data_IF_350938344323
#
_entry.id   IF_350938344323
#
_cell.length_a   1.000
_cell.length_b   1.000
_cell.length_c   1.000
_cell.angle_alpha   90.00
_cell.angle_beta   90.00
_cell.angle_gamma   90.00
#
_symmetry.space_group_name_H-M   'P 1'
#
loop_
_entity.id
_entity.type
_entity.pdbx_description
1 polymer ?
#
# COMPACT_ATOMS: atom_id res chain seq x y z
N UNK A 1 -43.76 11.53 17.03
CA UNK A 1 -43.10 11.77 15.72
C UNK A 1 -44.26 12.23 15.13
N UNK A 2 -43.97 12.79 13.80
CA UNK A 2 -45.09 13.63 13.46
C UNK A 2 -44.65 13.65 11.62
N UNK A 3 -46.00 12.90 10.95
CA UNK A 3 -45.73 12.31 9.82
C UNK A 3 -46.20 13.79 8.84
N UNK A 4 -45.71 13.78 7.52
CA UNK A 4 -45.59 15.20 6.50
C UNK A 4 -46.58 15.11 5.43
N UNK A 5 -46.63 13.71 4.56
CA UNK A 5 -47.26 13.07 3.78
C UNK A 5 -48.78 12.91 4.35
N UNK A 6 -49.70 14.10 3.72
CA UNK A 6 -51.41 13.74 3.87
C UNK A 6 -51.84 13.79 2.79
N UNK A 7 -51.43 13.89 1.13
CA UNK A 7 -51.70 13.94 0.00
C UNK A 7 -51.56 12.43 -0.71
N UNK A 8 -52.41 11.73 -1.35
CA UNK A 8 -52.09 10.67 -2.03
C UNK A 8 -50.65 10.66 -2.97
N UNK A 9 -50.16 8.95 -2.53
CA UNK A 9 -49.04 9.85 -3.46
C UNK A 9 -48.38 8.50 -4.35
N UNK A 10 -49.76 7.95 -5.07
CA UNK A 10 -49.35 6.94 -5.36
C UNK A 10 -51.13 7.36 -6.51
N UNK A 11 -51.09 6.91 -8.00
CA UNK A 11 -51.75 6.22 -8.63
C UNK A 11 -53.44 5.92 -8.29
N UNK A 12 -53.00 4.51 -7.49
CA UNK A 12 -54.20 4.03 -6.92
C UNK A 12 -54.65 4.97 -5.98
N UNK A 13 -54.58 6.37 -5.41
CA UNK A 13 -55.37 6.86 -4.49
C UNK A 13 -54.84 6.93 -2.95
N UNK A 14 -53.55 5.80 -2.33
CA UNK A 14 -52.91 5.81 -1.39
C UNK A 14 -51.83 6.85 -0.65
N UNK A 15 -51.52 6.40 0.72
CA UNK A 15 -50.47 7.57 1.09
C UNK A 15 -49.41 6.51 1.41
N UNK A 16 -49.06 5.69 0.83
CA UNK A 16 -48.17 4.57 1.26
C UNK A 16 -46.87 5.52 1.93
N UNK A 17 -46.46 6.09 1.01
CA UNK A 17 -45.20 6.95 0.97
C UNK A 17 -45.14 8.23 2.08
N UNK A 18 -44.54 7.55 3.19
CA UNK A 18 -43.70 8.66 4.76
C UNK A 18 -42.85 9.28 4.47
N UNK A 19 -43.04 10.49 5.29
CA UNK A 19 -42.23 11.10 5.45
C UNK A 19 -42.35 11.58 6.87
N UNK A 20 -41.48 11.33 7.75
CA UNK A 20 -41.46 11.02 9.45
C UNK A 20 -40.78 11.90 10.06
N UNK A 21 -40.83 13.14 10.89
CA UNK A 21 -39.79 14.07 11.99
C UNK A 21 -40.48 13.81 13.04
N UNK A 22 -39.14 13.26 14.08
CA UNK A 22 -39.02 13.76 15.85
C UNK A 22 -39.23 14.69 16.04
N UNK A 23 -40.49 14.89 17.12
CA UNK A 23 -40.73 16.46 17.69
C UNK A 23 -39.47 16.91 18.44
N UNK A 24 -38.84 17.16 17.54
CA UNK A 24 -37.90 17.91 17.98
C UNK A 24 -37.92 19.45 17.47
N UNK A 25 -37.42 20.53 18.06
CA UNK A 25 -37.94 21.96 17.55
C UNK A 25 -36.84 22.50 17.05
N UNK A 26 -35.67 21.31 16.40
CA UNK A 26 -34.82 22.20 15.32
C UNK A 26 -34.94 21.31 13.54
N UNK A 27 -35.49 20.73 13.70
CA UNK A 27 -35.83 19.91 12.17
C UNK A 27 -36.99 20.58 11.69
N UNK A 28 -37.39 21.38 10.83
CA UNK A 28 -38.34 21.98 10.25
C UNK A 28 -38.27 21.06 8.64
N UNK A 29 -39.09 19.86 8.67
CA UNK A 29 -39.67 19.58 7.55
C UNK A 29 -40.62 20.41 6.82
N UNK A 30 -40.74 21.01 5.72
CA UNK A 30 -41.59 21.85 5.02
C UNK A 30 -41.72 20.68 3.70
N UNK A 31 -42.78 20.40 3.49
CA UNK A 31 -43.73 19.30 2.60
C UNK A 31 -43.68 20.57 1.36
N UNK A 32 -43.21 20.23 0.20
CA UNK A 32 -43.26 21.47 -1.02
C UNK A 32 -44.31 20.61 -2.15
N UNK A 33 -44.20 19.78 -2.38
CA UNK A 33 -45.36 19.29 -3.31
C UNK A 33 -44.77 18.01 -3.33
N UNK A 34 -46.30 17.01 -3.98
CA UNK A 34 -46.21 15.61 -4.82
C UNK A 34 -46.74 16.22 -5.99
N UNK A 35 -45.72 15.66 -7.34
CA UNK A 35 -45.82 15.55 -8.39
C UNK A 35 -46.05 14.32 -9.45
N UNK A 36 -46.48 14.12 -10.05
CA UNK A 36 -46.94 12.99 -10.97
C UNK A 36 -45.83 13.35 -11.96
N UNK A 37 -44.79 12.48 -11.91
CA UNK A 37 -43.47 12.79 -13.09
C UNK A 37 -44.10 11.58 -14.53
N UNK A 38 -44.95 10.84 -14.19
CA UNK A 38 -45.91 9.83 -15.19
C UNK A 38 -44.86 8.44 -15.32
N UNK A 39 -43.61 8.57 -14.28
CA UNK A 39 -42.70 7.41 -14.23
C UNK A 39 -42.63 6.38 -13.77
N UNK A 40 -43.28 6.33 -13.13
CA UNK A 40 -44.02 5.25 -12.01
C UNK A 40 -45.41 5.52 -11.27
N UNK A 41 -46.16 4.38 -10.74
CA UNK A 41 -46.95 4.64 -10.10
C UNK A 41 -47.17 4.64 -8.67
N UNK A 42 -45.89 5.38 -8.23
CA UNK A 42 -45.46 6.54 -6.81
C UNK A 42 -45.19 7.91 -7.68
N UNK A 43 -45.67 8.77 -7.00
CA UNK A 43 -45.88 10.42 -7.30
C UNK A 43 -44.36 10.41 -6.22
N UNK A 44 -43.29 11.65 -7.10
CA UNK A 44 -42.11 12.36 -6.61
C UNK A 44 -42.91 13.23 -5.25
N UNK A 45 -42.24 12.72 -4.22
CA UNK A 45 -42.46 13.81 -3.01
C UNK A 45 -41.70 14.83 -2.78
N UNK A 46 -41.15 16.19 -3.40
CA UNK A 46 -40.63 17.41 -2.84
C UNK A 46 -40.68 17.60 -1.71
N UNK A 47 -39.63 18.14 -1.10
CA UNK A 47 -39.71 18.34 0.44
C UNK A 47 -38.27 19.38 1.03
N UNK A 48 -38.52 20.61 1.54
CA UNK A 48 -37.31 21.59 2.04
C UNK A 48 -36.63 20.54 3.50
N UNK A 49 -36.11 20.80 3.65
CA UNK A 49 -35.08 20.06 4.62
C UNK A 49 -34.38 21.35 5.61
N UNK A 50 -34.69 21.85 6.18
CA UNK A 50 -34.42 23.00 6.89
C UNK A 50 -33.49 22.27 8.30
N UNK A 51 -31.94 21.69 7.72
CA UNK A 51 -31.26 20.62 8.61
C UNK A 51 -30.57 22.30 9.15
N UNK A 52 -29.97 22.35 10.23
CA UNK A 52 -29.21 23.25 10.94
C UNK A 52 -27.90 23.04 10.47
N UNK A 53 -28.06 23.13 9.32
CA UNK A 53 -26.27 22.70 8.61
C UNK A 53 -24.76 23.39 9.66
N UNK A 54 -24.96 22.47 10.15
CA UNK A 54 -22.98 22.53 10.63
C UNK A 54 -22.95 24.06 12.10
N UNK A 55 -23.74 23.37 12.90
CA UNK A 55 -22.75 23.69 14.66
C UNK A 55 -21.84 22.90 14.42
N UNK A 56 -20.21 23.68 14.28
CA UNK A 56 -18.82 23.24 14.37
C UNK A 56 -18.67 22.30 15.06
N UNK A 57 -18.30 20.62 14.10
CA UNK A 57 -18.23 19.87 14.72
C UNK A 57 -17.62 19.56 16.21
N UNK A 58 -18.68 19.82 17.22
CA UNK A 58 -18.27 20.24 18.67
C UNK A 58 -16.80 18.87 18.94
N UNK A 59 -15.69 18.85 19.46
CA UNK A 59 -14.36 18.44 19.51
C UNK A 59 -15.23 17.56 20.77
N UNK A 60 -15.37 16.12 20.06
CA UNK A 60 -15.62 14.83 20.41
C UNK A 60 -14.95 14.92 22.10
N UNK A 61 -15.18 14.97 23.19
CA UNK A 61 -15.07 14.92 24.24
C UNK A 61 -14.90 13.55 24.71
N UNK A 62 -14.12 12.57 25.56
CA UNK A 62 -13.75 10.88 25.51
C UNK A 62 -13.06 10.95 26.59
N UNK A 63 -13.54 9.85 27.74
CA UNK A 63 -12.57 9.61 28.74
C UNK A 63 -11.34 8.57 28.17
N UNK A 64 -9.76 9.02 28.49
CA UNK A 64 -8.81 7.99 28.46
C UNK A 64 -7.69 8.25 29.45
N UNK A 65 -7.30 7.12 29.69
CA UNK A 65 -6.32 6.87 30.38
C UNK A 65 -4.67 6.89 30.42
N UNK A 66 -3.88 6.56 30.63
CA UNK A 66 -2.38 7.40 29.74
C UNK A 66 -1.74 6.09 31.07
N UNK A 67 -2.12 4.86 29.78
CA UNK A 67 -1.20 3.05 30.61
C UNK A 67 0.39 3.45 30.13
N UNK A 68 1.07 4.80 29.19
CA UNK A 68 2.22 4.50 28.74
C UNK A 68 3.35 4.86 30.03
N UNK A 69 2.95 6.08 31.01
CA UNK A 69 3.20 6.53 32.03
C UNK A 69 3.67 5.82 33.63
N UNK A 70 2.57 4.80 33.16
CA UNK A 70 2.68 3.73 34.69
C UNK A 70 4.12 3.17 34.92
N UNK A 71 4.16 3.18 36.32
CA UNK A 71 5.41 2.64 36.62
C UNK A 71 4.82 1.24 36.98
N UNK A 72 5.12 0.46 36.03
CA UNK A 72 4.88 -1.30 36.46
C UNK A 72 5.10 -2.22 37.30
N UNK A 73 6.41 -1.68 38.48
CA UNK A 73 6.87 -2.45 39.18
C UNK A 73 5.75 -1.77 40.42
N UNK A 74 5.83 -0.58 40.49
CA UNK A 74 4.88 -0.44 41.52
C UNK A 74 3.71 -0.75 41.42
N UNK A 75 2.99 -0.97 40.17
CA UNK A 75 1.62 -1.28 39.95
C UNK A 75 1.73 -2.42 40.33
N UNK A 76 2.68 -3.25 40.15
CA UNK A 76 2.29 -4.88 40.18
C UNK A 76 2.14 -5.18 41.95
N UNK A 77 3.52 -4.47 42.97
CA UNK A 77 3.38 -4.47 44.26
C UNK A 77 1.93 -3.78 44.35
N UNK A 78 1.50 -2.96 44.36
CA UNK A 78 -0.22 -2.66 44.52
C UNK A 78 -1.39 -3.29 44.42
N UNK A 79 -0.37 -4.31 43.12
CA UNK A 79 -2.28 -5.01 43.06
C UNK A 79 -2.01 -6.19 43.81
N UNK A 80 -0.63 -6.51 43.78
CA UNK A 80 -0.26 -7.90 44.46
C UNK A 80 -1.06 -7.65 46.04
N UNK A 81 -0.66 -6.61 46.73
CA UNK A 81 -0.86 -6.81 48.11
C UNK A 81 -2.68 -6.41 48.28
N UNK A 82 -2.72 -5.34 47.12
CA UNK A 82 -5.05 -5.05 47.24
C UNK A 82 -5.76 -6.38 46.98
N UNK A 83 -4.88 -7.55 46.38
CA UNK A 83 -5.53 -8.92 45.71
C UNK A 83 -5.10 -9.83 47.10
N UNK A 84 -4.73 -9.86 47.89
CA UNK A 84 -3.70 -11.19 48.62
C UNK A 84 -4.78 -11.65 49.25
N UNK A 85 -5.69 -11.15 50.10
CA UNK A 85 -6.62 -11.43 50.46
C UNK A 85 -8.50 -11.57 50.12
N UNK A 86 -8.62 -11.34 48.18
CA UNK A 86 -9.62 -11.89 48.40
C UNK A 86 -10.01 -13.29 48.20
N UNK A 87 -11.16 -12.95 48.96
CA UNK A 87 -11.55 -14.60 49.79
C UNK A 87 -13.34 -14.09 49.34
N UNK A 88 -14.14 -15.15 48.76
CA UNK A 88 -15.68 -14.60 48.38
C UNK A 88 -16.27 -16.05 48.53
N UNK A 89 -17.31 -15.98 48.88
CA UNK A 89 -17.79 -17.52 48.61
C UNK A 89 -18.92 -17.55 47.67
N UNK A 90 -19.53 -16.50 47.02
CA UNK A 90 -19.96 -16.55 45.90
C UNK A 90 -19.27 -16.09 44.44
N UNK A 91 -19.34 -16.77 43.47
CA UNK A 91 -18.43 -16.85 42.43
C UNK A 91 -18.51 -15.33 42.03
N UNK A 92 -19.63 -14.75 41.62
CA UNK A 92 -20.17 -13.57 40.73
C UNK A 92 -19.62 -12.34 42.09
N UNK A 93 -19.36 -12.60 43.05
CA UNK A 93 -19.25 -11.10 44.28
C UNK A 93 -17.57 -11.94 43.57
N UNK A 94 -16.89 -12.73 43.88
CA UNK A 94 -15.18 -13.00 43.93
C UNK A 94 -14.88 -11.72 42.33
N UNK A 95 -16.09 -12.27 41.84
CA UNK A 95 -15.50 -11.71 40.09
C UNK A 95 -15.64 -9.94 39.93
N UNK A 96 -16.70 -9.50 40.63
CA UNK A 96 -16.77 -8.45 40.80
C UNK A 96 -15.67 -8.06 41.77
N UNK A 97 -15.45 -8.33 43.27
CA UNK A 97 -14.71 -7.59 44.24
C UNK A 97 -13.39 -7.92 43.30
N UNK A 98 -12.86 -8.21 42.82
CA UNK A 98 -11.58 -8.45 42.11
C UNK A 98 -11.61 -7.33 40.65
N UNK A 99 -12.51 -7.07 40.08
CA UNK A 99 -12.83 -6.10 39.28
C UNK A 99 -12.66 -4.92 39.89
N UNK A 100 -13.42 -4.76 40.61
CA UNK A 100 -13.79 -3.65 41.26
C UNK A 100 -12.03 -2.88 41.97
N UNK A 101 -11.34 -4.19 42.66
CA UNK A 101 -10.15 -3.92 43.02
C UNK A 101 -8.88 -3.48 42.16
N UNK A 102 -8.95 -3.92 41.36
CA UNK A 102 -7.85 -4.03 39.75
C UNK A 102 -8.33 -2.38 39.20
N UNK A 103 -9.79 -2.41 39.22
CA UNK A 103 -9.95 -0.94 38.77
C UNK A 103 -9.46 0.24 39.90
N UNK A 104 -9.49 -0.16 41.18
CA UNK A 104 -9.54 1.15 42.04
C UNK A 104 -7.13 1.30 42.09
N UNK A 105 -6.94 0.02 41.82
CA UNK A 105 -5.71 0.13 41.65
C UNK A 105 -5.07 0.43 40.14
N UNK A 106 -5.56 0.75 39.56
CA UNK A 106 -5.58 1.22 38.04
C UNK A 106 -6.00 2.79 38.03
N UNK A 107 -6.56 2.62 38.93
CA UNK A 107 -7.59 4.40 38.90
C UNK A 107 -6.53 5.07 39.79
N UNK A 108 -5.41 4.71 40.65
CA UNK A 108 -4.41 5.45 41.14
C UNK A 108 -3.22 5.66 40.25
N UNK A 109 -2.63 4.45 39.84
CA UNK A 109 -1.90 4.43 38.87
C UNK A 109 -1.61 5.07 37.75
N UNK A 110 -2.93 5.08 37.24
CA UNK A 110 -3.41 6.01 35.98
C UNK A 110 -5.27 6.08 35.84
N UNK A 111 -5.11 7.53 35.98
CA UNK A 111 -6.50 7.97 36.28
C UNK A 111 -7.30 8.69 35.23
N UNK A 112 -8.69 7.97 34.79
CA UNK A 112 -8.91 8.37 33.87
C UNK A 112 -9.15 10.33 33.80
N UNK A 113 -9.40 10.99 32.26
CA UNK A 113 -8.37 12.26 32.10
C UNK A 113 -9.72 12.66 30.98
N UNK A 114 -10.20 13.39 31.05
CA UNK A 114 -11.29 14.29 30.05
C UNK A 114 -9.86 14.58 28.88
N UNK A 115 -10.10 13.98 27.66
CA UNK A 115 -9.15 14.05 26.43
C UNK A 115 -10.41 14.82 25.40
N UNK A 116 -9.83 15.73 24.93
CA UNK A 116 -10.53 16.79 23.20
C UNK A 116 -9.94 15.50 22.57
N UNK A 117 -10.74 14.60 21.28
CA UNK A 117 -10.28 14.24 20.59
C UNK A 117 -9.81 15.37 19.21
N UNK A 118 -8.66 15.68 18.80
CA UNK A 118 -8.55 16.57 17.96
C UNK A 118 -9.21 16.17 16.45
N UNK A 119 -10.55 16.37 16.39
CA UNK A 119 -11.12 15.36 14.69
C UNK A 119 -9.91 16.14 13.44
N UNK A 120 -10.05 14.71 12.70
CA UNK A 120 -9.50 15.19 11.75
C UNK A 120 -9.99 16.52 10.63
N UNK A 121 -9.30 17.67 11.01
CA UNK A 121 -9.70 19.77 10.22
C UNK A 121 -9.63 18.41 8.65
N UNK A 122 -10.56 19.07 7.74
CA UNK A 122 -10.06 18.92 6.52
C UNK A 122 -8.85 19.67 5.89
N UNK A 123 -7.90 18.49 4.89
CA UNK A 123 -6.81 19.57 4.63
C UNK A 123 -7.00 20.88 4.12
N UNK A 124 -6.02 21.34 4.33
CA UNK A 124 -6.15 23.17 3.95
C UNK A 124 -6.46 22.97 2.41
N UNK A 125 -5.56 22.30 1.54
CA UNK A 125 -5.80 22.09 0.49
C UNK A 125 -7.08 21.59 -0.11
N UNK A 126 -7.36 20.66 0.37
CA UNK A 126 -8.66 19.86 0.17
C UNK A 126 -9.65 21.56 -0.42
N UNK A 127 -10.43 21.01 -1.81
CA UNK A 127 -10.98 22.24 -1.91
C UNK A 127 -12.56 21.54 -2.41
N UNK A 128 -13.49 22.34 -2.68
CA UNK A 128 -15.03 21.42 -2.75
C UNK A 128 -15.11 21.04 -4.63
N UNK A 129 -14.25 21.43 -5.43
CA UNK A 129 -13.91 21.02 -6.37
C UNK A 129 -13.11 19.38 -6.30
N UNK A 130 -12.47 19.06 -5.90
CA UNK A 130 -11.65 18.04 -5.42
C UNK A 130 -13.16 17.25 -4.91
N UNK A 131 -13.84 17.56 -4.02
CA UNK A 131 -15.58 17.00 -3.25
C UNK A 131 -16.02 16.57 -4.51
N UNK A 132 -16.46 17.38 -5.21
CA UNK A 132 -17.45 17.37 -6.54
C UNK A 132 -16.93 16.24 -7.74
N UNK A 133 -15.42 16.43 -7.54
CA UNK A 133 -15.06 15.70 -8.77
C UNK A 133 -15.21 13.64 -8.07
N UNK A 134 -14.62 13.34 -7.00
CA UNK A 134 -14.64 12.20 -5.87
C UNK A 134 -15.83 12.17 -6.30
N UNK A 135 -17.27 12.88 -6.17
CA UNK A 135 -18.44 12.39 -5.68
C UNK A 135 -18.93 11.79 -7.54
N UNK A 136 -18.82 12.25 -8.57
CA UNK A 136 -18.66 12.22 -9.82
C UNK A 136 -17.85 10.85 -9.82
N UNK A 137 -16.26 10.90 -9.29
CA UNK A 137 -16.35 9.31 -9.63
C UNK A 137 -16.57 7.82 -8.83
N UNK A 138 -17.43 8.65 -8.03
CA UNK A 138 -18.25 7.78 -7.13
C UNK A 138 -19.93 7.20 -7.90
N UNK A 139 -20.08 8.39 -8.22
CA UNK A 139 -21.54 7.53 -9.58
C UNK A 139 -20.88 7.25 -10.39
N UNK A 140 -19.96 7.00 -11.55
CA UNK A 140 -19.16 6.20 -12.52
C UNK A 140 -18.49 4.51 -11.73
N UNK A 141 -18.03 4.57 -10.35
CA UNK A 141 -18.08 3.26 -10.09
C UNK A 141 -19.60 2.90 -9.49
N UNK A 142 -19.83 3.25 -8.98
CA UNK A 142 -21.64 2.53 -9.28
C UNK A 142 -21.90 1.95 -10.57
N UNK A 143 -21.61 3.01 -11.27
CA UNK A 143 -22.43 2.52 -12.50
C UNK A 143 -21.68 1.45 -13.52
N UNK A 144 -20.57 1.60 -13.42
CA UNK A 144 -19.86 0.22 -13.58
C UNK A 144 -19.67 -0.72 -12.88
N UNK A 145 -20.18 -1.30 -11.20
CA UNK A 145 -20.14 -2.25 -11.02
C UNK A 145 -21.76 -2.62 -11.07
N UNK A 146 -22.76 -1.58 -11.63
CA UNK A 146 -23.92 -2.19 -11.89
C UNK A 146 -24.30 -3.28 -13.59
N UNK A 147 -23.14 -2.32 -14.86
CA UNK A 147 -23.12 -2.73 -16.14
C UNK A 147 -21.87 -3.20 -16.36
N UNK A 148 -21.11 -4.49 -16.78
CA UNK A 148 -19.69 -4.11 -16.82
C UNK A 148 -19.17 -4.14 -17.93
N UNK A 149 -19.97 -3.05 -18.64
CA UNK A 149 -19.63 -2.56 -19.67
C UNK A 149 -17.93 -2.18 -19.95
N UNK A 150 -17.33 -2.35 -20.93
CA UNK A 150 -15.84 -1.51 -20.97
C UNK A 150 -15.76 -0.16 -21.37
N UNK A 151 -17.26 0.69 -21.64
CA UNK A 151 -17.23 1.83 -21.62
C UNK A 151 -17.50 2.55 -20.16
N UNK A 152 -18.10 1.90 -19.32
CA UNK A 152 -18.12 2.50 -18.05
C UNK A 152 -16.94 2.30 -17.23
N UNK A 153 -15.95 1.11 -17.50
CA UNK A 153 -15.05 0.84 -16.67
C UNK A 153 -13.97 2.14 -17.33
N UNK A 154 -14.13 2.32 -18.46
CA UNK A 154 -13.04 3.66 -19.06
C UNK A 154 -13.47 5.01 -18.68
N UNK A 155 -14.52 5.08 -18.71
CA UNK A 155 -15.18 6.48 -17.23
C UNK A 155 -14.64 6.35 -15.98
N UNK A 156 -15.12 5.27 -15.43
CA UNK A 156 -14.55 5.30 -14.42
C UNK A 156 -12.99 5.46 -14.22
N UNK A 157 -11.96 4.92 -15.04
CA UNK A 157 -10.88 5.30 -14.88
C UNK A 157 -10.14 6.56 -15.02
N UNK A 158 -11.03 7.47 -16.19
CA UNK A 158 -10.84 8.40 -16.34
C UNK A 158 -11.32 9.35 -15.60
N UNK A 159 -11.92 9.31 -14.43
CA UNK A 159 -12.45 10.25 -13.39
C UNK A 159 -11.39 10.02 -12.07
N UNK A 160 -10.88 8.61 -12.05
CA UNK A 160 -10.18 8.27 -11.26
C UNK A 160 -8.57 9.24 -11.35
N UNK A 161 -8.23 9.72 -12.56
CA UNK A 161 -7.00 10.22 -13.13
C UNK A 161 -7.17 11.37 -13.27
N UNK A 162 -8.42 12.05 -13.27
CA UNK A 162 -8.78 13.20 -13.23
C UNK A 162 -8.67 13.65 -11.61
N UNK A 163 -9.23 13.11 -10.87
CA UNK A 163 -9.31 13.26 -9.50
C UNK A 163 -7.89 13.48 -8.71
N UNK A 164 -6.62 12.17 -9.29
CA UNK A 164 -5.42 12.41 -8.84
C UNK A 164 -4.65 13.18 -9.34
N UNK A 165 -4.77 13.81 -10.55
CA UNK A 165 -4.61 15.15 -10.82
C UNK A 165 -4.83 16.31 -10.23
N UNK A 166 -6.25 16.52 -10.15
CA UNK A 166 -6.94 17.46 -9.08
C UNK A 166 -5.84 17.88 -8.02
N UNK A 167 -6.24 16.87 -6.96
CA UNK A 167 -5.65 16.19 -5.64
C UNK A 167 -4.32 16.65 -5.94
N UNK A 168 -3.32 16.38 -6.96
CA UNK A 168 -1.79 16.68 -7.05
C UNK A 168 -1.81 17.94 -7.24
N UNK A 169 -1.82 18.70 -7.98
CA UNK A 169 -2.62 20.42 -8.48
C UNK A 169 -2.68 21.14 -7.46
N UNK A 170 -3.87 21.27 -6.73
CA UNK A 170 -3.99 21.11 -5.40
C UNK A 170 -2.88 21.80 -4.59
N UNK A 171 -2.45 20.36 -4.36
CA UNK A 171 -1.49 20.44 -3.37
C UNK A 171 0.13 21.24 -3.60
N UNK A 172 -0.14 21.41 -4.81
CA UNK A 172 1.44 21.60 -5.35
C UNK A 172 1.06 23.32 -5.09
N UNK A 173 0.11 23.61 -5.55
CA UNK A 173 -0.58 25.15 -5.45
C UNK A 173 -0.30 25.22 -4.21
N UNK A 174 -0.97 24.82 -3.72
CA UNK A 174 -1.28 25.27 -1.80
C UNK A 174 0.32 25.42 -0.89
N UNK A 175 1.04 24.63 -1.58
CA UNK A 175 2.83 24.59 -0.84
C UNK A 175 3.43 25.32 -1.40
N UNK A 176 3.07 25.50 -3.20
CA UNK A 176 3.57 26.84 -3.43
C UNK A 176 3.83 28.65 -3.22
N UNK A 177 2.26 28.58 -3.13
CA UNK A 177 1.89 29.81 -2.10
C UNK A 177 2.26 29.73 -1.14
N UNK A 178 2.74 28.39 -0.46
CA UNK A 178 2.88 28.88 1.35
C UNK A 178 4.65 29.14 1.11
N UNK A 179 5.49 28.46 0.56
CA UNK A 179 6.57 28.49 0.39
C UNK A 179 6.70 30.19 -0.36
N UNK A 180 6.13 30.75 -1.13
CA UNK A 180 6.39 31.73 -1.34
C UNK A 180 6.22 33.20 -0.63
N UNK A 181 5.24 32.59 0.32
CA UNK A 181 4.16 33.54 1.21
C UNK A 181 5.23 34.10 2.38
N UNK A 182 6.61 32.49 2.43
CA UNK A 182 7.21 32.04 3.79
C UNK A 182 8.22 33.13 4.01
N UNK A 183 9.01 33.28 5.07
CA UNK A 183 10.00 34.18 5.36
C UNK A 183 11.46 32.89 5.44
N UNK A 184 12.77 33.10 5.04
CA UNK A 184 13.56 31.95 4.94
C UNK A 184 13.65 30.79 6.11
N UNK A 185 13.36 31.23 7.40
CA UNK A 185 13.05 30.85 8.55
C UNK A 185 12.05 29.44 8.50
N UNK A 186 11.04 30.47 8.08
CA UNK A 186 9.90 29.05 7.58
C UNK A 186 9.81 28.22 7.28
N UNK A 187 10.65 28.70 5.88
CA UNK A 187 10.77 27.55 4.68
C UNK A 187 11.51 26.53 5.46
N UNK A 188 12.47 26.80 6.07
CA UNK A 188 13.55 25.45 6.70
C UNK A 188 12.20 24.46 7.80
N UNK A 189 11.54 25.30 8.58
CA UNK A 189 10.53 24.36 9.13
C UNK A 189 9.93 23.78 8.44
N UNK A 190 9.55 24.20 7.31
CA UNK A 190 8.09 23.85 6.31
C UNK A 190 8.82 22.71 5.33
N UNK A 191 10.30 22.85 4.84
CA UNK A 191 10.79 21.57 4.58
C UNK A 191 11.26 20.42 5.74
N UNK A 192 11.25 20.68 6.55
CA UNK A 192 11.46 19.93 8.15
C UNK A 192 10.57 19.09 8.32
N UNK A 193 9.35 19.40 8.20
CA UNK A 193 8.30 19.05 8.93
C UNK A 193 7.23 17.98 7.42
N UNK A 194 7.84 18.36 6.05
CA UNK A 194 7.60 18.09 5.17
C UNK A 194 8.36 16.56 5.00
N UNK A 195 9.27 16.60 5.22
CA UNK A 195 10.32 15.15 5.02
C UNK A 195 10.91 14.60 6.63
N UNK A 196 9.87 14.76 7.39
CA UNK A 196 9.75 14.06 9.03
C UNK A 196 10.67 13.79 9.34
N UNK A 197 12.03 14.63 9.54
CA UNK A 197 13.15 14.45 10.36
C UNK A 197 12.74 13.84 11.28
N UNK A 198 13.40 12.79 11.42
CA UNK A 198 13.52 12.57 13.10
C UNK A 198 14.16 13.61 14.29
N UNK A 199 13.38 13.86 15.63
CA UNK A 199 13.38 14.58 16.16
C UNK A 199 15.10 14.47 16.53
N UNK A 200 15.92 15.80 16.11
CA UNK A 200 17.50 16.16 16.20
C UNK A 200 17.89 14.86 17.63
N UNK A 201 18.81 13.73 17.11
CA UNK A 201 18.96 12.46 18.23
C UNK A 201 20.11 14.00 19.17
N UNK A 202 19.06 13.67 20.38
CA UNK A 202 19.76 14.48 21.45
C UNK A 202 20.83 13.84 21.90
N UNK A 203 22.16 14.53 22.03
CA UNK A 203 22.66 13.70 22.91
C UNK A 203 22.74 12.53 24.06
N UNK A 204 23.27 11.58 23.56
CA UNK A 204 23.41 10.42 24.94
C UNK A 204 23.34 11.47 26.63
N UNK A 205 22.06 10.92 26.99
CA UNK A 205 21.59 11.75 28.39
C UNK A 205 22.54 10.61 29.26
N UNK A 206 22.82 9.62 28.95
CA UNK A 206 23.44 8.76 29.70
C UNK A 206 25.55 8.99 30.00
N UNK A 207 25.77 10.06 29.55
CA UNK A 207 27.24 10.03 29.37
C UNK A 207 27.36 11.60 30.29
N UNK A 208 27.98 11.48 31.62
CA UNK A 208 28.19 13.04 32.03
C UNK A 208 28.78 14.24 30.69
N UNK A 209 28.29 15.70 31.02
CA UNK A 209 28.45 16.28 29.93
C UNK A 209 30.29 16.58 29.88
N UNK A 210 30.92 16.26 30.64
CA UNK A 210 32.74 16.36 30.98
C UNK A 210 32.95 15.51 30.34
N UNK A 211 32.26 14.16 30.56
CA UNK A 211 33.48 12.44 29.57
C UNK A 211 33.08 12.79 28.09
N UNK A 212 31.40 13.52 28.00
CA UNK A 212 31.27 13.05 26.10
C UNK A 212 32.43 13.37 25.20
N UNK A 213 32.92 14.50 25.55
CA UNK A 213 34.47 14.76 24.55
C UNK A 213 34.79 13.32 24.16
N UNK A 214 35.53 12.94 25.33
CA UNK A 214 36.58 11.79 25.83
C UNK A 214 35.68 10.58 24.81
N UNK A 215 34.66 10.11 25.19
CA UNK A 215 33.74 8.90 25.14
C UNK A 215 33.78 9.41 23.91
N UNK A 216 33.36 10.18 22.75
CA UNK A 216 33.33 10.21 21.28
C UNK A 216 34.55 10.59 20.60
N UNK A 217 35.58 10.77 21.11
CA UNK A 217 36.78 10.49 20.21
C UNK A 217 37.53 9.39 20.58
N UNK A 218 37.36 8.43 21.86
CA UNK A 218 37.81 7.45 21.69
C UNK A 218 37.09 6.63 20.75
N UNK A 219 35.10 6.27 20.49
CA UNK A 219 34.20 5.75 19.88
C UNK A 219 35.27 5.95 18.38
N UNK A 220 35.82 6.96 17.42
CA UNK A 220 36.35 7.37 16.13
C UNK A 220 37.39 6.60 16.08
N UNK A 221 38.29 6.98 17.26
CA UNK A 221 39.23 6.17 17.02
C UNK A 221 39.48 4.59 17.26
N UNK A 222 38.36 4.37 18.00
CA UNK A 222 38.66 2.36 18.04
C UNK A 222 37.92 1.93 16.81
N UNK A 223 37.08 3.13 16.27
CA UNK A 223 36.16 2.35 15.03
C UNK A 223 37.40 2.81 13.54
N UNK A 224 38.31 3.40 13.55
CA UNK A 224 39.57 4.04 12.56
C UNK A 224 40.11 2.26 12.64
N UNK A 225 40.83 2.28 13.81
CA UNK A 225 41.81 1.30 14.33
C UNK A 225 41.21 -0.41 13.56
N UNK A 226 39.82 -0.41 14.17
CA UNK A 226 38.90 -1.74 13.72
C UNK A 226 39.19 -1.97 11.45
N UNK A 227 38.54 -0.15 11.35
CA UNK A 227 38.31 -0.36 9.88
C UNK A 227 39.70 -1.16 9.47
N UNK A 228 41.37 -0.19 10.07
CA UNK A 228 42.44 -0.56 9.30
C UNK A 228 42.77 -2.01 9.35
N UNK A 229 42.41 -2.50 10.49
CA UNK A 229 42.96 -3.96 11.08
C UNK A 229 42.13 -4.91 10.52
N UNK A 230 40.56 -4.34 9.46
CA UNK A 230 39.81 -5.36 8.94
C UNK A 230 40.24 -5.24 7.29
N UNK A 231 40.58 -4.30 6.91
CA UNK A 231 41.41 -3.83 5.74
C UNK A 231 43.13 -4.61 5.69
N UNK A 232 43.68 -4.54 6.70
CA UNK A 232 45.08 -5.25 6.72
C UNK A 232 44.67 -6.96 6.79
N UNK A 233 43.64 -7.33 7.28
CA UNK A 233 43.60 -8.46 7.78
C UNK A 233 42.83 -9.60 6.74
N UNK A 234 42.59 -9.10 5.60
CA UNK A 234 41.65 -9.29 4.30
C UNK A 234 43.03 -9.91 3.08
N UNK A 235 42.78 -10.66 2.93
CA UNK A 235 43.52 -11.60 1.98
C UNK A 235 43.66 -11.10 0.50
N UNK A 236 44.23 -10.97 -0.08
CA UNK A 236 44.30 -9.89 -1.62
C UNK A 236 43.78 -10.65 -2.39
N UNK A 237 42.16 -10.45 -2.53
CA UNK A 237 41.71 -11.12 -3.97
C UNK A 237 42.16 -10.33 -5.25
N UNK A 238 41.66 -11.02 -6.65
CA UNK A 238 42.54 -10.79 -7.86
C UNK A 238 41.63 -9.94 -7.95
N UNK A 239 42.35 -8.74 -8.87
CA UNK A 239 41.76 -7.62 -9.95
C UNK A 239 40.44 -7.96 -10.35
N UNK A 240 39.79 -7.20 -9.56
CA UNK A 240 37.58 -7.11 -10.10
C UNK A 240 38.45 -6.08 -11.44
N UNK A 241 37.86 -7.23 -12.25
CA UNK A 241 37.61 -6.49 -13.60
C UNK A 241 35.84 -5.83 -13.59
N UNK A 242 36.18 -4.87 -14.19
CA UNK A 242 35.06 -4.06 -14.65
C UNK A 242 33.60 -4.17 -14.32
N UNK A 243 32.82 -3.14 -13.54
CA UNK A 243 31.28 -4.04 -13.27
C UNK A 243 30.73 -3.99 -14.37
N UNK A 244 29.92 -4.75 -14.85
CA UNK A 244 29.03 -5.39 -15.77
C UNK A 244 27.55 -4.34 -15.52
N UNK A 245 27.29 -3.68 -16.18
CA UNK A 245 25.47 -2.85 -15.72
C UNK A 245 24.42 -3.83 -15.12
N UNK A 246 24.15 -3.39 -13.88
CA UNK A 246 23.21 -4.04 -13.46
C UNK A 246 21.65 -4.12 -13.73
N UNK A 247 21.07 -5.48 -13.70
CA UNK A 247 19.44 -5.66 -13.77
C UNK A 247 18.71 -4.25 -15.48
N UNK A 248 18.56 -5.39 -16.24
CA UNK A 248 17.83 -5.03 -17.25
C UNK A 248 16.31 -6.10 -17.33
N UNK A 249 15.78 -4.56 -16.77
CA UNK A 249 13.79 -4.27 -16.49
C UNK A 249 13.27 -5.10 -18.21
N UNK A 250 12.81 -6.36 -17.98
CA UNK A 250 11.88 -6.40 -19.33
C UNK A 250 10.41 -6.43 -19.08
N UNK A 251 9.98 -5.45 -20.03
CA UNK A 251 8.38 -4.60 -19.61
C UNK A 251 7.43 -5.11 -21.12
N UNK A 252 6.25 -5.06 -21.33
CA UNK A 252 5.86 -5.41 -22.29
C UNK A 252 5.74 -3.92 -22.56
N UNK A 253 5.21 -3.13 -24.17
CA UNK A 253 4.76 -2.45 -24.52
C UNK A 253 3.38 -1.63 -23.90
N UNK A 254 3.14 -2.24 -23.22
CA UNK A 254 1.60 -1.33 -22.46
C UNK A 254 1.27 -0.18 -22.89
N UNK A 255 0.07 0.41 -23.06
CA UNK A 255 0.07 2.06 -23.32
C UNK A 255 0.26 2.77 -22.13
N UNK A 256 0.23 2.17 -20.73
CA UNK A 256 0.78 2.75 -19.66
C UNK A 256 2.31 2.90 -19.45
N UNK A 257 3.43 2.13 -20.32
CA UNK A 257 4.26 1.98 -20.23
C UNK A 257 5.33 2.95 -21.08
N UNK A 258 4.01 3.30 -22.31
CA UNK A 258 5.10 4.03 -23.86
C UNK A 258 4.02 4.67 -23.41
N UNK A 259 3.33 5.24 -23.17
CA UNK A 259 1.90 6.49 -23.62
C UNK A 259 2.00 7.34 -22.28
N UNK A 260 2.52 6.82 -21.42
CA UNK A 260 2.98 7.92 -20.51
C UNK A 260 4.25 9.12 -20.35
N UNK A 261 3.28 10.63 -20.78
CA UNK A 261 4.10 11.53 -21.05
C UNK A 261 4.15 12.32 -19.31
N UNK A 262 4.06 11.39 -18.82
CA UNK A 262 5.15 11.48 -17.26
C UNK A 262 6.95 11.45 -17.71
N UNK A 263 7.46 12.64 -17.78
CA UNK A 263 8.88 12.85 -17.68
C UNK A 263 9.55 12.28 -16.52
N UNK A 264 9.51 10.96 -16.57
CA UNK A 264 9.68 10.02 -15.48
C UNK A 264 10.53 8.41 -16.28
N UNK A 265 10.16 7.80 -17.20
CA UNK A 265 11.18 7.03 -17.73
C UNK A 265 12.69 7.28 -17.86
N UNK A 266 12.80 8.44 -18.60
CA UNK A 266 14.46 8.57 -19.27
C UNK A 266 15.16 9.34 -18.31
N UNK A 267 14.37 9.53 -17.39
CA UNK A 267 15.10 10.26 -15.67
C UNK A 267 15.82 9.27 -15.22
N UNK A 268 15.12 7.70 -14.93
CA UNK A 268 15.37 6.83 -13.83
C UNK A 268 16.56 6.33 -14.54
N UNK A 269 16.85 6.07 -16.28
CA UNK A 269 17.79 6.11 -16.85
C UNK A 269 19.41 6.51 -16.42
N UNK A 270 19.13 7.46 -16.74
CA UNK A 270 20.48 8.30 -16.44
C UNK A 270 20.68 8.52 -14.97
N UNK A 271 19.96 8.17 -14.25
CA UNK A 271 20.51 8.52 -12.23
C UNK A 271 20.41 7.18 -11.98
N UNK A 272 20.37 6.33 -12.58
CA UNK A 272 20.47 4.96 -11.33
C UNK A 272 21.04 3.45 -12.52
N UNK A 273 21.49 3.95 -13.70
CA UNK A 273 22.09 3.07 -14.72
C UNK A 273 21.56 1.81 -15.03
N UNK A 274 20.27 1.84 -15.32
CA UNK A 274 19.08 0.24 -15.29
C UNK A 274 18.81 0.58 -16.81
N UNK A 275 18.91 -0.76 -17.50
CA UNK A 275 18.94 -1.08 -18.83
C UNK A 275 17.22 -1.04 -19.08
N UNK A 276 16.48 -0.62 -19.44
CA UNK A 276 14.75 -0.61 -19.45
C UNK A 276 14.87 -1.46 -21.25
N UNK A 277 15.00 -2.70 -21.18
CA UNK A 277 14.63 -3.69 -22.12
C UNK A 277 13.05 -4.26 -22.64
N UNK A 278 12.58 -3.39 -23.48
CA UNK A 278 10.97 -3.21 -24.63
C UNK A 278 11.07 -4.59 -24.82
N UNK A 279 10.19 -5.16 -24.98
CA UNK A 279 9.80 -6.64 -25.44
C UNK A 279 8.38 -6.04 -26.93
N UNK A 280 8.42 -6.98 -27.67
CA UNK A 280 7.08 -6.60 -28.60
C UNK A 280 6.34 -6.86 -27.91
N UNK A 281 4.92 -5.97 -28.21
CA UNK A 281 3.95 -5.77 -27.84
C UNK A 281 2.92 -7.58 -28.67
N UNK A 282 2.17 -7.65 -27.44
CA UNK A 282 1.77 -9.36 -27.33
C UNK A 282 2.58 -10.55 -28.01
N UNK A 283 3.65 -10.02 -27.21
CA UNK A 283 5.13 -11.50 -26.73
C UNK A 283 4.76 -11.68 -25.72
N UNK A 284 3.93 -12.21 -25.11
CA UNK A 284 3.48 -12.46 -23.61
C UNK A 284 4.53 -13.13 -23.61
N UNK A 285 4.86 -14.29 -24.12
CA UNK A 285 6.32 -15.09 -23.90
C UNK A 285 7.50 -15.01 -23.53
N UNK A 286 8.18 -13.61 -24.00
CA UNK A 286 9.16 -12.61 -23.60
C UNK A 286 8.79 -12.47 -22.20
N UNK A 287 7.67 -12.58 -21.46
CA UNK A 287 7.63 -11.66 -20.02
C UNK A 287 6.94 -12.79 -19.10
N UNK A 288 7.11 -14.35 -19.53
CA UNK A 288 6.71 -15.11 -18.74
C UNK A 288 6.82 -15.79 -17.52
N UNK A 289 8.23 -15.34 -16.93
CA UNK A 289 8.80 -15.40 -15.68
C UNK A 289 7.64 -14.69 -15.05
N UNK A 290 8.02 -12.91 -15.28
CA UNK A 290 6.74 -12.07 -14.51
C UNK A 290 5.49 -12.49 -14.27
N UNK A 291 4.47 -13.16 -15.51
CA UNK A 291 3.14 -14.00 -15.71
C UNK A 291 3.39 -14.78 -14.17
N UNK A 292 3.99 -15.62 -14.45
CA UNK A 292 4.53 -16.74 -13.40
C UNK A 292 4.68 -16.34 -12.17
N UNK A 293 4.97 -15.30 -12.06
CA UNK A 293 4.97 -14.45 -10.61
C UNK A 293 4.16 -13.61 -10.14
N UNK A 294 3.01 -13.07 -10.69
CA UNK A 294 1.73 -12.31 -11.04
C UNK A 294 0.65 -14.15 -10.35
N UNK A 295 0.87 -14.93 -11.16
CA UNK A 295 0.02 -16.25 -10.79
C UNK A 295 0.37 -17.00 -9.45
N UNK A 296 1.52 -16.61 -9.27
CA UNK A 296 1.86 -16.93 -7.59
C UNK A 296 1.30 -17.03 -6.80
N UNK A 297 1.32 -14.75 -6.94
CA UNK A 297 1.18 -14.41 -5.85
C UNK A 297 -0.09 -14.24 -6.02
N UNK A 298 -1.55 -13.97 -6.94
CA UNK A 298 -2.62 -14.52 -6.87
C UNK A 298 -2.82 -15.56 -6.28
N UNK A 299 -2.35 -16.92 -6.50
CA UNK A 299 -2.63 -18.24 -5.71
C UNK A 299 -2.53 -18.25 -4.00
N UNK A 300 -1.36 -17.28 -4.00
CA UNK A 300 -0.93 -17.19 -2.86
C UNK A 300 -1.91 -16.24 -1.27
N UNK A 301 -2.81 -14.98 -2.52
CA UNK A 301 -3.45 -14.50 -1.76
C UNK A 301 -5.07 -14.84 -2.13
N UNK A 302 -5.73 -15.94 -2.86
CA UNK A 302 -6.85 -17.13 -2.61
C UNK A 302 -6.09 -17.59 -1.37
N UNK A 303 -5.12 -18.07 -1.01
CA UNK A 303 -5.27 -18.69 0.02
C UNK A 303 -5.49 -18.18 1.57
N UNK A 304 -4.64 -17.19 1.50
CA UNK A 304 -4.19 -16.32 2.55
C UNK A 304 -5.07 -14.99 2.50
N UNK A 305 -5.84 -14.56 3.57
CA UNK A 305 -6.67 -13.14 3.19
C UNK A 305 -5.04 -12.08 3.61
N UNK A 306 -4.40 -11.70 4.08
CA UNK A 306 -3.32 -11.66 5.01
C UNK A 306 -1.93 -11.60 3.58
N UNK A 307 -1.95 -10.62 2.92
CA UNK A 307 -0.34 -10.69 2.15
C UNK A 307 0.61 -10.74 2.58
N UNK A 308 0.97 -10.54 4.04
CA UNK A 308 2.71 -10.58 4.42
C UNK A 308 3.02 -11.57 4.59
N UNK A 309 2.24 -12.33 5.62
CA UNK A 309 2.39 -14.01 5.95
C UNK A 309 3.06 -14.75 4.85
N UNK A 310 2.13 -14.57 3.93
CA UNK A 310 1.69 -15.59 2.17
C UNK A 310 3.15 -15.29 1.71
N UNK A 311 3.62 -13.74 1.84
CA UNK A 311 5.33 -13.29 1.16
C UNK A 311 5.90 -14.06 1.45
N UNK A 312 6.28 -14.02 3.28
CA UNK A 312 7.17 -14.72 3.96
C UNK A 312 7.14 -16.24 3.55
N UNK A 313 6.13 -16.63 3.83
CA UNK A 313 5.87 -18.37 3.25
C UNK A 313 6.30 -18.27 1.95
N UNK A 314 6.12 -17.86 0.80
CA UNK A 314 6.77 -18.28 0.10
C UNK A 314 8.45 -17.67 -0.36
N UNK A 315 8.49 -16.63 0.73
CA UNK A 315 10.53 -16.70 0.40
C UNK A 315 10.95 -17.53 1.17
N UNK A 316 10.60 -18.44 2.41
CA UNK A 316 10.81 -19.25 2.78
C UNK A 316 10.42 -21.24 2.10
N UNK A 317 9.84 -20.99 0.85
CA UNK A 317 9.09 -22.60 0.56
C UNK A 317 10.60 -22.91 -0.65
N UNK A 318 10.88 -23.98 -0.34
CA UNK A 318 12.03 -24.38 -0.91
C UNK A 318 11.57 -24.53 -2.82
N UNK A 319 11.99 -24.25 -3.73
CA UNK A 319 11.90 -24.22 -5.09
C UNK A 319 12.65 -25.19 -5.36
N UNK A 320 11.60 -26.24 -5.96
CA UNK A 320 12.14 -27.28 -6.56
C UNK A 320 13.29 -27.95 -7.01
N UNK A 321 13.24 -27.06 -8.20
CA UNK A 321 14.84 -27.14 -9.09
C UNK A 321 16.10 -27.23 -8.36
N UNK A 322 16.15 -26.55 -7.37
CA UNK A 322 17.38 -26.63 -6.68
C UNK A 322 17.50 -27.03 -5.05
N UNK A 323 16.43 -26.74 -4.62
CA UNK A 323 16.49 -27.12 -2.96
C UNK A 323 16.46 -25.73 -2.21
N UNK A 324 16.86 -24.78 -2.70
CA UNK A 324 16.72 -23.75 -2.30
C UNK A 324 15.27 -22.24 -2.52
N UNK A 325 15.55 -21.50 -0.95
CA UNK A 325 14.71 -21.08 -0.36
C UNK A 325 14.80 -19.49 -1.71
N UNK A 326 13.78 -18.68 -1.81
CA UNK A 326 14.00 -17.09 -2.34
C UNK A 326 14.58 -16.46 -1.95
N UNK A 327 14.83 -16.34 -0.53
CA UNK A 327 15.24 -15.60 0.57
C UNK A 327 16.49 -16.27 0.79
N UNK A 328 16.67 -17.30 0.49
CA UNK A 328 18.41 -17.96 0.66
C UNK A 328 19.22 -17.31 -0.47
N UNK A 329 18.37 -17.49 -1.76
CA UNK A 329 19.39 -16.98 -3.02
C UNK A 329 19.57 -15.53 -3.22
N UNK A 330 18.48 -14.77 -2.56
CA UNK A 330 18.62 -13.18 -2.44
C UNK A 330 19.35 -12.63 -1.49
N UNK A 331 19.53 -13.36 0.17
CA UNK A 331 20.08 -12.34 0.97
C UNK A 331 20.94 -13.19 1.95
N UNK A 332 21.21 -14.77 1.07
CA UNK A 332 21.93 -15.58 1.67
C UNK A 332 21.70 -15.96 3.34
N UNK A 333 20.30 -15.92 3.30
CA UNK A 333 20.12 -16.46 4.95
C UNK A 333 18.64 -16.93 4.51
N UNK A 334 18.41 -17.84 5.76
CA UNK A 334 16.75 -18.48 6.51
C UNK A 334 15.96 -16.86 6.81
N UNK A 335 14.88 -16.55 6.45
CA UNK A 335 14.09 -15.71 7.58
C UNK A 335 13.46 -16.50 8.27
N UNK A 336 13.07 -16.22 9.76
CA UNK A 336 12.69 -16.50 10.43
C UNK A 336 11.09 -16.15 10.40
N UNK A 337 9.98 -18.04 10.42
CA UNK A 337 9.35 -17.90 9.86
C UNK A 337 8.09 -17.95 11.26
N UNK A 338 6.67 -18.50 11.36
CA UNK A 338 6.00 -18.47 12.56
C UNK A 338 6.26 -20.07 13.20
N UNK A 339 6.97 -20.65 12.41
CA UNK A 339 7.52 -22.27 12.87
C UNK A 339 8.43 -22.09 14.05
N UNK A 340 8.42 -23.39 14.92
CA UNK A 340 9.78 -23.06 15.73
C UNK A 340 11.22 -23.39 14.56
N UNK A 341 12.24 -22.62 14.42
CA UNK A 341 13.37 -22.74 14.26
C UNK A 341 14.82 -22.98 15.17
N UNK A 342 15.76 -23.75 14.63
CA UNK A 342 16.68 -23.43 15.37
C UNK A 342 17.79 -22.02 15.11
N UNK A 343 18.30 -21.30 16.31
CA UNK A 343 18.77 -20.45 15.65
C UNK A 343 19.93 -20.22 15.10
N UNK A 344 21.11 -21.58 14.64
CA UNK A 344 22.12 -21.84 14.20
C UNK A 344 21.77 -21.96 12.38
N UNK A 345 20.41 -22.59 12.03
CA UNK A 345 19.81 -22.32 10.83
C UNK A 345 19.70 -21.37 10.34
N UNK A 346 19.33 -19.69 11.27
CA UNK A 346 19.34 -18.22 10.60
C UNK A 346 20.55 -17.96 10.10
N UNK A 347 21.76 -18.20 10.88
CA UNK A 347 22.71 -17.72 9.98
C UNK A 347 23.25 -17.41 8.41
N UNK A 348 23.70 -16.23 8.10
CA UNK A 348 23.89 -16.06 6.93
C UNK A 348 24.94 -17.54 6.01
N UNK A 349 24.36 -17.96 5.39
CA UNK A 349 24.92 -19.08 4.39
C UNK A 349 25.40 -18.37 3.20
N UNK A 350 26.93 -18.28 2.74
CA UNK A 350 26.56 -17.94 1.10
C UNK A 350 27.16 -19.07 0.33
N UNK A 351 26.34 -19.39 -0.61
CA UNK A 351 26.50 -20.04 -1.72
C UNK A 351 27.48 -19.73 -2.94
N UNK A 352 28.03 -20.65 -3.65
CA UNK A 352 28.90 -20.82 -4.81
C UNK A 352 27.80 -19.93 -5.68
N UNK A 353 27.89 -19.69 -6.36
CA UNK A 353 27.16 -18.30 -7.73
C UNK A 353 27.12 -19.39 -8.86
N UNK A 354 28.44 -19.71 -9.22
CA UNK A 354 28.67 -20.56 -10.42
C UNK A 354 27.75 -21.97 -10.38
N UNK A 355 27.57 -22.35 -9.05
CA UNK A 355 26.99 -24.00 -8.95
C UNK A 355 25.16 -23.42 -9.11
N UNK A 356 25.10 -22.81 -8.32
CA UNK A 356 23.64 -21.99 -8.30
C UNK A 356 23.18 -21.68 -10.09
N UNK A 357 24.15 -21.65 -10.49
CA UNK A 357 24.29 -20.64 -12.22
C UNK A 357 23.99 -21.96 -13.04
N UNK A 358 25.06 -23.23 -12.98
CA UNK A 358 25.29 -23.91 -13.68
C UNK A 358 23.19 -24.97 -13.38
N UNK A 359 23.56 -25.17 -12.06
CA UNK A 359 21.66 -25.84 -12.39
C UNK A 359 21.15 -25.43 -12.56
N UNK A 360 20.54 -24.15 -12.46
CA UNK A 360 20.03 -23.30 -13.42
C UNK A 360 19.83 -23.39 -14.62
N UNK A 361 20.94 -22.92 -15.28
CA UNK A 361 21.02 -23.29 -16.80
C UNK A 361 20.58 -24.85 -17.10
N UNK A 362 20.86 -25.94 -16.27
CA UNK A 362 20.44 -27.33 -16.36
C UNK A 362 18.89 -27.88 -16.47
N UNK A 363 18.40 -27.01 -15.38
CA UNK A 363 17.36 -26.81 -15.46
C UNK A 363 16.54 -26.15 -16.65
N UNK A 364 16.79 -25.07 -16.64
CA UNK A 364 15.86 -24.21 -17.85
C UNK A 364 16.31 -24.97 -19.42
N UNK A 365 17.52 -26.06 -19.67
CA UNK A 365 17.58 -26.88 -20.84
C UNK A 365 16.61 -27.70 -20.74
N UNK A 366 16.65 -28.76 -19.65
CA UNK A 366 15.60 -29.53 -18.85
C UNK A 366 14.51 -28.95 -19.62
N UNK A 367 13.91 -28.46 -19.42
CA UNK A 367 12.71 -27.53 -19.67
C UNK A 367 12.93 -27.41 -21.02
N UNK A 368 13.35 -26.77 -22.17
CA UNK A 368 13.47 -26.92 -23.32
C UNK A 368 13.32 -27.92 -23.94
N UNK A 369 14.54 -28.81 -23.33
CA UNK A 369 14.32 -30.26 -24.42
C UNK A 369 12.97 -30.99 -23.94
N UNK A 370 11.77 -30.79 -22.93
CA UNK A 370 10.57 -31.29 -22.82
C UNK A 370 10.33 -30.29 -23.41
N UNK A 371 9.70 -28.91 -23.88
CA UNK A 371 9.09 -28.48 -24.45
C UNK A 371 9.09 -28.64 -26.29
N UNK A 372 10.38 -28.61 -26.69
CA UNK A 372 11.10 -28.85 -27.44
C UNK A 372 10.80 -30.54 -28.12
N UNK A 373 10.55 -31.27 -27.94
CA UNK A 373 9.98 -32.92 -28.02
C UNK A 373 9.45 -33.20 -28.64
N UNK A 374 8.22 -31.89 -29.50
CA UNK A 374 7.40 -32.11 -30.69
C UNK A 374 7.55 -30.82 -31.76
N UNK A 375 8.72 -30.00 -31.72
CA UNK A 375 8.72 -28.72 -32.56
C UNK A 375 9.32 -29.76 -33.57
N UNK A 376 9.14 -29.21 -35.08
CA UNK A 376 10.40 -28.94 -36.11
C UNK A 376 11.47 -27.74 -35.89
N UNK A 377 12.17 -27.47 -36.60
CA UNK A 377 13.72 -26.58 -36.32
C UNK A 377 12.60 -25.97 -37.91
N UNK A 378 12.37 -24.56 -38.00
CA UNK A 378 11.94 -23.95 -39.33
C UNK A 378 13.40 -23.47 -39.64
N UNK A 379 14.00 -23.11 -40.86
CA UNK A 379 14.42 -22.77 -41.83
C UNK A 379 14.56 -20.70 -41.25
N UNK A 380 15.91 -20.86 -41.49
CA UNK A 380 16.25 -19.15 -40.45
C UNK A 380 15.42 -18.11 -41.82
N UNK A 381 14.77 -17.01 -41.47
CA UNK A 381 14.34 -15.97 -42.36
C UNK A 381 15.45 -15.08 -42.78
N UNK A 382 15.30 -14.81 -44.42
CA UNK A 382 16.46 -13.95 -44.91
C UNK A 382 15.73 -12.96 -44.62
N UNK A 383 16.46 -11.65 -44.77
CA UNK A 383 15.98 -10.09 -45.46
C UNK A 383 15.62 -10.20 -47.13
N UNK A 384 14.15 -9.80 -47.14
CA UNK A 384 13.41 -9.65 -48.18
C UNK A 384 12.32 -10.68 -47.94
N UNK A 385 12.22 -11.43 -47.42
CA UNK A 385 11.70 -12.46 -47.86
C UNK A 385 9.70 -12.28 -47.15
N UNK A 386 9.29 -12.65 -47.98
CA UNK A 386 7.45 -12.25 -47.79
C UNK A 386 7.06 -12.98 -46.78
N UNK A 387 6.62 -12.41 -45.39
CA UNK A 387 6.02 -13.06 -44.14
C UNK A 387 4.55 -12.68 -44.16
N UNK A 388 4.15 -13.33 -43.35
CA UNK A 388 2.45 -12.95 -43.25
C UNK A 388 2.36 -12.89 -41.81
N UNK A 389 1.90 -11.19 -41.87
CA UNK A 389 1.52 -10.67 -39.79
C UNK A 389 0.15 -10.93 -39.85
N UNK A 390 -0.78 -11.34 -38.56
CA UNK A 390 -1.51 -10.83 -38.42
C UNK A 390 -1.85 -9.26 -37.18
N UNK A 391 -2.88 -8.65 -38.06
CA UNK A 391 -2.88 -7.82 -37.32
C UNK A 391 -3.44 -7.28 -36.02
N UNK A 392 -3.22 -6.85 -34.85
CA UNK A 392 -4.03 -6.33 -33.67
C UNK A 392 -4.78 -7.61 -32.93
N UNK A 393 -4.54 -7.83 -31.90
CA UNK A 393 -6.09 -8.55 -31.42
C UNK A 393 -6.69 -8.95 -31.60
N UNK A 394 -6.61 -10.34 -32.39
CA UNK A 394 -7.60 -10.82 -33.14
C UNK A 394 -7.86 -12.10 -32.48
N UNK A 395 -9.05 -12.41 -31.99
CA UNK A 395 -9.97 -14.33 -31.90
C UNK A 395 -9.86 -14.79 -32.77
N UNK A 396 -9.91 -15.77 -33.22
CA UNK A 396 -10.24 -17.54 -33.38
C UNK A 396 -10.85 -16.72 -34.74
N UNK A 397 -10.16 -16.80 -36.31
CA UNK A 397 -11.36 -16.13 -37.29
C UNK A 397 -10.86 -15.19 -38.43
N UNK A 398 -9.44 -14.36 -38.25
CA UNK A 398 -9.07 -13.50 -39.98
C UNK A 398 -7.88 -13.32 -40.39
N UNK A 399 -8.20 -13.05 -41.23
CA UNK A 399 -7.46 -13.24 -42.82
C UNK A 399 -5.84 -12.58 -41.95
N UNK A 400 -4.60 -13.28 -42.91
CA UNK A 400 -3.30 -12.65 -42.75
C UNK A 400 -2.61 -11.58 -43.13
N UNK A 401 -2.19 -10.44 -43.38
CA UNK A 401 -1.81 -9.59 -43.96
C UNK A 401 0.07 -9.65 -44.18
N UNK A 402 0.19 -10.04 -45.66
CA UNK A 402 1.52 -9.70 -46.12
C UNK A 402 2.46 -8.76 -45.76
N UNK A 403 3.59 -8.70 -45.24
CA UNK A 403 4.47 -8.28 -45.17
C UNK A 403 6.00 -9.11 -45.68
N UNK A 404 7.11 -7.98 -44.85
CA UNK A 404 8.50 -8.25 -45.55
C UNK A 404 9.49 -8.18 -44.71
N UNK A 405 10.27 -9.01 -44.45
CA UNK A 405 11.25 -8.96 -43.51
C UNK A 405 12.75 -7.90 -43.75
N UNK A 406 12.48 -6.61 -43.01
CA UNK A 406 13.55 -5.45 -43.33
C UNK A 406 14.98 -5.71 -42.81
N UNK A 407 15.02 -6.35 -41.37
CA UNK A 407 16.20 -6.34 -40.85
C UNK A 407 16.01 -7.92 -39.51
N UNK A 408 17.27 -8.61 -39.74
CA UNK A 408 17.70 -9.58 -38.62
C UNK A 408 17.84 -9.04 -37.40
N UNK A 409 16.64 -9.52 -35.80
CA UNK A 409 16.61 -8.65 -34.85
C UNK A 409 17.54 -9.62 -34.17
N UNK A 410 18.77 -9.34 -33.85
CA UNK A 410 19.61 -9.69 -32.86
C UNK A 410 19.88 -9.39 -31.09
N UNK A 411 18.76 -10.62 -30.47
CA UNK A 411 18.48 -9.89 -29.21
C UNK A 411 19.92 -11.17 -28.34
#
# INVERSE_FOLDING_TARGET
>A
MKQHVHVPTHTKKHTLDLVLTRMQPVDRIVLKDVVDIGLCDHFVIACDLALSCYDGKKKRQTMSRSLKRVDVEAFAEDLGADLADLQDDDLNDLVSSFNRRCLDVTNAHAPLRQITLKGHGMKPWYSDAIHSARVVRRKYERQFRKSPLEVHRQIYVDQCMEVVQLIQNTKKEYFHQKFASASAKEVFRLVDNLFHKEPNHTLPTNVPLGDLPQTFNKFFYDKIHQIRAELDASPTLPSLTTPQPLVAERTENAAQITTVRLGYPVCLRQQYDVEHITCFPHFHSSNGQAEKGVQIVENLWRKCKDPHPALLDYRTTPLESFGLFPAQLLMSRRLRTRLPMKSESLQPAVYDSETVRQRMNKATKKKEEVHDRGTKDLPPMKVGDRVAMTPKGCAKGQEWQPATVARKHST
#
